data_IF_647096380328
#
_entry.id   IF_647096380328
#
_cell.length_a   1.000
_cell.length_b   1.000
_cell.length_c   1.000
_cell.angle_alpha   90.00
_cell.angle_beta   90.00
_cell.angle_gamma   90.00
#
_symmetry.space_group_name_H-M   'P 1'
#
loop_
_entity.id
_entity.type
_entity.pdbx_description
1 polymer ?
#
# COMPACT_ATOMS: atom_id res chain seq x y z
N UNK A 1 -39.71 -35.75 -12.74
CA UNK A 1 -38.13 -36.08 -13.26
C UNK A 1 -37.22 -35.53 -12.80
N UNK A 2 -36.84 -36.66 -12.14
CA UNK A 2 -35.30 -36.80 -11.69
C UNK A 2 -34.26 -36.36 -12.29
N UNK A 3 -33.12 -35.96 -12.02
CA UNK A 3 -31.71 -35.99 -12.71
C UNK A 3 -31.62 -34.65 -12.83
N UNK A 4 -30.18 -33.85 -12.88
CA UNK A 4 -28.56 -34.46 -12.32
C UNK A 4 -27.92 -33.41 -11.58
N UNK A 5 -27.22 -33.71 -10.64
CA UNK A 5 -26.31 -32.53 -9.55
C UNK A 5 -25.09 -32.44 -10.63
N UNK A 6 -25.02 -31.39 -11.22
CA UNK A 6 -23.61 -31.56 -11.82
C UNK A 6 -22.34 -30.42 -10.95
N UNK A 7 -21.29 -31.43 -10.43
CA UNK A 7 -20.42 -30.30 -10.18
C UNK A 7 -19.53 -29.65 -11.04
N UNK A 8 -19.61 -28.24 -11.15
CA UNK A 8 -18.24 -27.35 -11.62
C UNK A 8 -18.12 -26.93 -10.75
N UNK A 9 -17.08 -27.29 -9.47
CA UNK A 9 -15.97 -27.10 -9.21
C UNK A 9 -15.02 -26.23 -9.72
N UNK A 10 -15.40 -24.87 -10.55
CA UNK A 10 -13.99 -23.78 -11.17
C UNK A 10 -13.33 -23.88 -10.27
N UNK A 11 -12.27 -23.99 -9.71
CA UNK A 11 -11.31 -23.42 -9.36
C UNK A 11 -11.25 -21.74 -9.12
N UNK A 12 -11.18 -20.86 -7.45
CA UNK A 12 -10.73 -19.68 -7.43
C UNK A 12 -8.90 -19.81 -7.61
N UNK A 13 -8.58 -18.59 -8.58
CA UNK A 13 -7.32 -18.37 -8.98
C UNK A 13 -6.69 -18.22 -7.84
N UNK A 14 -5.76 -19.16 -7.28
CA UNK A 14 -4.54 -18.71 -6.48
C UNK A 14 -3.95 -17.64 -7.18
N UNK A 15 -4.55 -16.77 -6.71
CA UNK A 15 -3.23 -15.18 -6.87
C UNK A 15 -2.45 -15.13 -5.55
N UNK A 16 -1.64 -15.88 -5.22
CA UNK A 16 -0.62 -16.24 -4.32
C UNK A 16 0.40 -16.78 -5.07
N UNK A 17 1.31 -16.34 -5.85
CA UNK A 17 2.07 -17.11 -6.76
C UNK A 17 2.99 -16.05 -7.43
N UNK A 18 2.87 -14.95 -7.51
CA UNK A 18 3.81 -14.00 -8.15
C UNK A 18 4.83 -13.60 -7.35
N UNK A 19 6.05 -14.60 -6.89
CA UNK A 19 7.08 -13.94 -6.29
C UNK A 19 7.91 -13.07 -7.37
N UNK A 20 7.80 -11.69 -7.29
CA UNK A 20 8.43 -10.89 -7.45
C UNK A 20 9.84 -11.50 -7.77
N UNK A 21 10.37 -12.03 -8.23
CA UNK A 21 11.94 -12.23 -9.03
C UNK A 21 12.22 -11.46 -9.57
N UNK A 22 13.02 -10.64 -8.60
CA UNK A 22 14.18 -9.35 -8.58
C UNK A 22 14.66 -9.70 -9.96
N UNK A 23 15.23 -9.63 -11.39
CA UNK A 23 15.53 -10.23 -11.79
C UNK A 23 17.32 -9.41 -11.53
N UNK A 24 18.26 -10.50 -10.71
CA UNK A 24 19.65 -10.61 -10.45
C UNK A 24 20.64 -10.57 -11.77
N UNK A 25 20.17 -10.34 -12.77
CA UNK A 25 21.25 -10.13 -13.53
C UNK A 25 21.88 -9.39 -14.65
N UNK A 26 22.87 -8.65 -13.95
CA UNK A 26 23.68 -7.65 -14.75
C UNK A 26 24.35 -7.27 -15.86
N UNK A 27 24.01 -7.63 -16.63
CA UNK A 27 24.61 -8.35 -18.31
C UNK A 27 23.35 -7.71 -19.42
N UNK A 28 23.06 -6.71 -19.46
CA UNK A 28 22.44 -6.33 -21.27
C UNK A 28 22.48 -4.95 -21.33
N UNK A 29 23.52 -4.44 -20.89
CA UNK A 29 23.32 -2.62 -21.16
C UNK A 29 23.54 -2.13 -22.82
N UNK A 30 22.02 -2.18 -23.36
CA UNK A 30 22.06 -2.03 -24.44
C UNK A 30 20.48 -0.95 -24.72
N UNK A 31 21.10 0.44 -24.55
CA UNK A 31 20.29 1.61 -25.44
C UNK A 31 18.81 1.87 -25.10
N UNK A 32 18.56 2.16 -23.64
CA UNK A 32 17.02 2.84 -23.47
C UNK A 32 18.08 4.03 -22.92
N UNK A 33 17.81 5.04 -23.93
CA UNK A 33 17.87 6.18 -23.70
C UNK A 33 17.50 7.25 -22.40
N UNK A 34 18.36 6.95 -21.16
CA UNK A 34 18.78 7.59 -19.60
C UNK A 34 18.67 8.64 -20.06
N UNK A 35 17.28 9.38 -20.38
CA UNK A 35 17.18 10.99 -20.32
C UNK A 35 15.89 10.84 -19.21
N UNK A 36 15.55 10.22 -18.50
CA UNK A 36 14.73 10.72 -17.16
C UNK A 36 15.43 12.18 -16.55
N UNK A 37 15.17 13.32 -17.23
CA UNK A 37 15.50 14.52 -16.13
C UNK A 37 15.83 13.94 -14.86
N UNK A 38 17.00 13.74 -14.10
CA UNK A 38 16.91 13.82 -12.27
C UNK A 38 16.02 15.44 -12.48
N UNK A 39 14.99 15.67 -12.08
CA UNK A 39 14.83 17.08 -11.53
C UNK A 39 14.73 16.36 -10.37
N UNK A 40 16.04 16.51 -9.55
CA UNK A 40 16.37 16.76 -8.14
C UNK A 40 15.55 17.89 -7.83
N UNK A 41 14.08 17.83 -7.25
CA UNK A 41 13.07 18.08 -6.46
C UNK A 41 13.14 17.27 -5.99
N UNK A 42 14.30 17.12 -4.65
CA UNK A 42 13.80 16.82 -3.92
C UNK A 42 12.79 16.96 -2.83
N UNK A 43 11.64 16.38 -3.01
CA UNK A 43 10.14 16.74 -2.20
C UNK A 43 10.49 16.19 -1.13
N UNK A 44 10.49 16.82 -0.31
CA UNK A 44 11.33 16.29 1.62
C UNK A 44 9.47 15.83 1.74
N UNK A 45 9.65 14.51 1.13
CA UNK A 45 8.74 13.38 2.00
C UNK A 45 9.11 12.84 2.73
N UNK A 46 8.45 13.46 4.29
CA UNK A 46 8.97 13.46 5.36
C UNK A 46 8.71 11.56 5.86
N UNK A 47 9.76 10.75 5.74
CA UNK A 47 9.70 9.65 6.00
C UNK A 47 9.05 9.45 7.20
N UNK A 48 8.20 8.23 7.07
CA UNK A 48 7.11 7.92 8.73
C UNK A 48 7.94 7.52 9.82
N UNK A 49 7.89 8.06 10.54
CA UNK A 49 8.78 7.49 12.43
C UNK A 49 8.95 5.56 12.18
N UNK A 50 10.11 5.40 12.05
CA UNK A 50 10.33 3.80 12.43
C UNK A 50 9.15 2.87 13.45
N UNK A 51 8.70 3.59 14.53
CA UNK A 51 8.37 3.00 15.81
C UNK A 51 6.51 3.06 15.15
N UNK A 52 6.41 4.19 13.81
CA UNK A 52 4.20 3.62 13.19
C UNK A 52 4.74 2.45 12.46
N UNK A 53 5.80 2.71 11.67
CA UNK A 53 5.53 1.30 10.48
C UNK A 53 6.04 0.12 11.47
N UNK A 54 6.70 -0.15 12.15
CA UNK A 54 6.80 -0.90 13.01
C UNK A 54 5.88 -1.74 14.07
N UNK A 55 4.66 -0.97 14.58
CA UNK A 55 4.34 -1.36 14.99
C UNK A 55 2.95 -1.90 14.17
N UNK A 56 2.77 -1.54 12.87
CA UNK A 56 1.79 -1.97 12.06
C UNK A 56 2.67 -3.41 11.23
N UNK A 57 3.68 -3.56 11.15
CA UNK A 57 4.43 -4.34 10.62
C UNK A 57 4.42 -5.47 11.53
N UNK A 58 4.34 -5.58 12.89
CA UNK A 58 4.20 -6.07 14.24
C UNK A 58 3.11 -6.77 14.32
N UNK A 59 1.91 -6.03 14.21
CA UNK A 59 0.11 -5.96 14.40
C UNK A 59 -0.06 -6.83 12.89
N UNK A 60 0.31 -7.24 11.82
CA UNK A 60 0.40 -8.17 10.67
C UNK A 60 0.88 -9.07 10.47
N UNK A 61 1.65 -9.56 11.84
CA UNK A 61 2.12 -10.98 11.79
C UNK A 61 1.77 -11.62 12.91
N UNK A 62 1.69 -13.37 13.17
CA UNK A 62 0.99 -13.97 14.05
C UNK A 62 2.64 -13.93 15.15
N UNK A 63 2.00 -14.21 16.78
CA UNK A 63 3.02 -14.20 17.67
C UNK A 63 4.40 -14.79 17.13
N UNK A 64 4.94 -14.49 17.54
CA UNK A 64 6.41 -15.28 17.40
C UNK A 64 7.26 -15.42 15.92
N UNK A 65 6.61 -14.35 14.67
CA UNK A 65 7.16 -13.96 14.11
C UNK A 65 8.07 -13.23 13.56
N UNK A 66 8.86 -13.29 13.40
CA UNK A 66 10.19 -11.49 12.96
C UNK A 66 10.33 -11.31 11.91
N UNK A 67 10.30 -10.18 11.69
CA UNK A 67 10.87 -9.74 10.25
C UNK A 67 12.14 -8.75 10.66
N UNK A 68 12.96 -8.70 9.26
CA UNK A 68 14.72 -8.25 9.99
C UNK A 68 14.35 -7.02 9.71
N UNK A 69 15.59 -6.26 10.49
CA UNK A 69 16.00 -5.03 10.36
C UNK A 69 15.77 -3.98 8.82
N UNK A 70 16.55 -4.43 8.04
CA UNK A 70 16.71 -4.01 6.87
C UNK A 70 15.20 -4.33 6.44
N UNK A 71 14.38 -5.23 5.96
CA UNK A 71 13.21 -4.83 5.64
C UNK A 71 12.11 -4.04 6.04
N UNK A 72 12.27 -4.00 7.99
CA UNK A 72 11.90 -2.60 8.21
C UNK A 72 12.18 -1.84 7.66
N UNK A 73 13.19 -1.00 7.42
CA UNK A 73 13.36 -0.17 6.76
C UNK A 73 13.28 0.22 5.23
N UNK A 74 13.06 -1.25 4.28
CA UNK A 74 12.42 -1.03 3.36
C UNK A 74 11.07 -0.67 3.04
N UNK A 75 10.40 -0.95 3.82
CA UNK A 75 8.58 -1.09 4.64
C UNK A 75 8.52 0.25 4.89
N UNK A 76 9.47 1.69 5.47
CA UNK A 76 9.21 2.72 6.24
C UNK A 76 9.31 3.72 4.35
N UNK A 77 10.48 3.09 4.16
CA UNK A 77 10.85 3.89 2.00
C UNK A 77 9.61 3.69 1.68
N UNK A 78 9.15 1.97 1.22
CA UNK A 78 7.87 1.58 0.46
C UNK A 78 6.44 2.82 1.21
N UNK A 79 6.11 2.59 2.72
CA UNK A 79 5.13 3.25 2.89
C UNK A 79 5.25 4.75 2.78
N UNK A 80 6.34 5.56 3.02
CA UNK A 80 6.34 7.08 2.52
C UNK A 80 5.86 6.94 1.06
N UNK A 81 6.42 6.26 0.11
CA UNK A 81 6.07 6.54 -1.14
C UNK A 81 4.69 6.05 -1.60
N UNK A 82 4.13 5.23 -0.90
CA UNK A 82 2.88 4.41 -0.81
C UNK A 82 1.80 6.00 -0.69
N UNK A 83 2.04 6.72 0.51
CA UNK A 83 1.50 7.95 0.89
C UNK A 83 1.37 9.08 -0.11
N UNK A 84 2.73 9.15 -1.19
CA UNK A 84 3.03 10.51 -2.42
C UNK A 84 2.15 9.59 -3.56
N UNK A 85 2.51 8.21 -3.64
CA UNK A 85 1.94 7.44 -5.13
C UNK A 85 0.10 8.12 -4.52
N UNK A 86 -0.34 7.62 -3.72
CA UNK A 86 -2.04 7.97 -3.21
C UNK A 86 -2.43 9.08 -3.50
N UNK A 87 -1.67 10.09 -2.78
CA UNK A 87 -1.97 11.66 -2.79
C UNK A 87 -2.08 12.15 -4.18
N UNK A 88 -0.97 11.85 -5.26
CA UNK A 88 -0.57 12.03 -6.43
C UNK A 88 -2.04 11.33 -7.45
N UNK A 89 -2.21 9.98 -7.53
CA UNK A 89 -3.76 9.56 -7.34
C UNK A 89 -5.41 10.55 -7.33
N UNK A 90 -4.84 10.87 -5.83
CA UNK A 90 -6.20 11.50 -4.53
C UNK A 90 -6.11 13.02 -5.66
N UNK A 91 -5.13 13.27 -6.18
CA UNK A 91 -4.81 14.43 -6.69
C UNK A 91 -5.83 14.71 -8.61
N UNK A 92 -5.50 13.10 -8.85
CA UNK A 92 -5.96 13.88 -10.30
C UNK A 92 -7.55 13.48 -10.02
N UNK A 93 -8.01 12.11 -9.38
CA UNK A 93 -9.43 12.07 -9.35
C UNK A 93 -9.85 13.61 -8.62
N UNK A 94 -9.73 14.16 -7.53
CA UNK A 94 -10.20 15.36 -7.06
C UNK A 94 -10.63 16.37 -8.47
N UNK A 95 -9.15 17.04 -9.22
CA UNK A 95 -9.12 17.70 -10.63
C UNK A 95 -10.50 17.17 -11.39
N UNK A 96 -10.42 15.95 -11.72
CA UNK A 96 -11.45 15.62 -12.75
C UNK A 96 -12.73 15.91 -12.18
N UNK A 97 -13.06 16.06 -10.84
CA UNK A 97 -14.29 16.63 -10.24
C UNK A 97 -14.49 18.07 -10.63
N UNK A 98 -13.59 18.79 -11.07
CA UNK A 98 -13.48 19.91 -11.50
C UNK A 98 -13.82 20.79 -10.12
N UNK A 99 -13.42 20.10 -8.93
CA UNK A 99 -13.24 20.85 -7.69
C UNK A 99 -12.02 21.88 -7.70
N UNK A 100 -11.98 23.15 -8.04
CA UNK A 100 -10.80 23.57 -7.79
C UNK A 100 -10.24 24.06 -6.02
N UNK A 101 -10.55 22.72 -5.12
CA UNK A 101 -10.05 22.69 -3.79
C UNK A 101 -8.79 22.26 -3.93
N UNK A 102 -7.81 22.66 -2.61
CA UNK A 102 -6.15 22.10 -2.82
C UNK A 102 -6.56 21.23 -1.47
N UNK A 103 -7.20 20.84 -0.57
CA UNK A 103 -7.38 20.24 0.32
C UNK A 103 -7.90 18.90 -0.44
N UNK A 104 -7.08 17.80 0.05
CA UNK A 104 -7.89 15.96 -0.09
C UNK A 104 -8.36 15.80 0.67
N UNK A 105 -10.14 15.64 0.59
CA UNK A 105 -11.01 14.90 1.54
C UNK A 105 -11.18 13.49 1.39
N UNK A 106 -11.80 12.93 2.41
CA UNK A 106 -11.61 11.56 2.62
C UNK A 106 -12.51 10.83 1.05
N UNK A 107 -13.21 11.64 0.61
CA UNK A 107 -13.93 11.20 -1.03
C UNK A 107 -12.81 10.70 -1.61
N UNK A 108 -12.14 11.46 -1.79
CA UNK A 108 -10.78 11.69 -2.74
C UNK A 108 -10.12 10.48 -2.96
N UNK A 109 -9.58 10.51 -1.31
CA UNK A 109 -8.68 9.09 -0.84
C UNK A 109 -9.86 7.78 -1.27
N UNK A 110 -10.72 7.63 -1.36
CA UNK A 110 -11.44 6.41 -1.72
C UNK A 110 -11.56 6.43 -2.68
N UNK A 111 -12.07 7.67 -3.64
CA UNK A 111 -11.75 7.14 -5.30
C UNK A 111 -10.55 7.01 -5.39
N UNK A 112 -9.09 7.47 -5.08
CA UNK A 112 -8.53 7.24 -5.32
C UNK A 112 -7.74 5.33 -5.11
N UNK A 113 -7.99 5.08 -4.14
CA UNK A 113 -8.05 3.65 -3.56
C UNK A 113 -8.29 2.71 -4.70
N UNK A 114 -9.63 3.29 -5.04
CA UNK A 114 -10.88 2.69 -6.26
C UNK A 114 -9.79 2.24 -7.44
N UNK A 115 -9.02 3.90 -7.71
CA UNK A 115 -8.50 3.73 -9.15
C UNK A 115 -7.05 2.78 -8.93
N UNK A 116 -6.68 2.98 -7.84
CA UNK A 116 -5.13 1.94 -7.69
C UNK A 116 -5.72 0.53 -7.67
N UNK A 117 -6.50 -0.08 -7.61
CA UNK A 117 -7.08 -1.26 -7.38
C UNK A 117 -7.23 -1.77 -5.86
N UNK A 118 -7.29 -0.99 -5.23
CA UNK A 118 -7.04 -1.27 -3.27
C UNK A 118 -8.67 -0.88 -3.48
N UNK A 119 -9.76 -1.14 -3.90
CA UNK A 119 -11.44 -1.61 -3.49
C UNK A 119 -11.23 -2.28 -2.17
N UNK A 120 -11.00 -3.33 -2.38
CA UNK A 120 -10.63 -4.14 -0.99
C UNK A 120 -10.43 -3.28 0.33
N UNK A 121 -9.58 -2.22 0.32
CA UNK A 121 -9.28 -1.70 1.56
C UNK A 121 -10.31 -0.96 2.30
N UNK A 122 -11.45 -0.92 1.17
CA UNK A 122 -12.17 0.28 1.28
C UNK A 122 -13.21 -0.04 2.92
N UNK A 123 -13.71 -1.16 2.89
CA UNK A 123 -14.26 -1.77 4.33
C UNK A 123 -13.21 -1.39 5.56
N UNK A 124 -12.31 -1.78 5.21
CA UNK A 124 -10.50 -1.77 6.08
C UNK A 124 -11.03 -0.32 6.30
N UNK A 125 -11.30 0.79 5.79
CA UNK A 125 -11.29 1.89 5.90
C UNK A 125 -12.32 2.56 6.58
N UNK A 126 -13.62 1.71 7.02
CA UNK A 126 -14.65 2.19 7.91
C UNK A 126 -14.48 3.34 8.91
N UNK A 127 -15.47 4.29 8.42
CA UNK A 127 -14.53 5.54 9.23
C UNK A 127 -15.04 5.03 10.82
N UNK A 128 -15.27 4.50 11.49
CA UNK A 128 -15.75 4.10 12.98
C UNK A 128 -15.02 2.81 13.44
N UNK A 129 -13.96 2.24 13.10
CA UNK A 129 -13.38 1.29 12.92
C UNK A 129 -11.19 1.52 13.03
N UNK A 130 -11.17 2.88 13.12
CA UNK A 130 -9.90 3.33 13.46
C UNK A 130 -10.04 3.55 15.30
N UNK A 131 -9.08 2.02 15.58
CA UNK A 131 -9.16 1.34 16.85
C UNK A 131 -8.21 2.79 17.02
N UNK A 132 -8.40 3.57 17.98
CA UNK A 132 -7.09 4.28 18.45
C UNK A 132 -6.82 3.68 19.69
N UNK A 133 -5.77 3.12 18.99
CA UNK A 133 -4.47 2.98 20.49
C UNK A 133 -4.38 3.83 21.05
N UNK A 134 -4.57 4.01 21.67
CA UNK A 134 -4.52 4.75 23.07
C UNK A 134 -3.51 3.77 23.22
N UNK A 135 -1.98 3.41 23.24
CA UNK A 135 -0.73 3.16 24.00
C UNK A 135 -1.37 3.69 26.06
N UNK A 136 -2.51 3.09 26.06
CA UNK A 136 -2.33 3.56 27.66
C UNK A 136 -0.75 2.85 28.40
N UNK A 137 -0.01 3.40 29.07
CA UNK A 137 1.21 3.17 29.12
C UNK A 137 1.14 2.79 30.35
N UNK A 138 0.59 1.76 31.13
CA UNK A 138 0.12 1.42 32.00
C UNK A 138 0.77 -0.21 32.65
N UNK A 139 2.08 -0.62 31.88
CA UNK A 139 2.65 -1.68 32.47
C UNK A 139 4.33 -1.09 32.50
N UNK A 140 4.49 0.01 33.58
CA UNK A 140 5.40 0.07 34.49
C UNK A 140 4.86 -0.01 35.92
N UNK A 141 5.66 -1.14 36.71
CA UNK A 141 5.12 -1.24 37.92
C UNK A 141 4.18 -2.30 37.84
#
# INVERSE_FOLDING_TARGET
MQETPGSDEACAPSLFGEVVNYPTTPDAMKDVPATIPATDTAMKARSLAAGQVDRTVSAALPDGMHVSKDARIAFQKAATLFLLYLSCLAEDERSREGRKRVTLSAHDIKSALKAAGMSHLLPLLGTNHMKRIRTDDNFFL
#
